data_IF_639496271215
#
_entry.id   IF_639496271215
#
_cell.length_a   1.000
_cell.length_b   1.000
_cell.length_c   1.000
_cell.angle_alpha   90.00
_cell.angle_beta   90.00
_cell.angle_gamma   90.00
#
_symmetry.space_group_name_H-M   'P 1'
#
loop_
_entity.id
_entity.type
_entity.pdbx_description
1 polymer ?
#
# COMPACT_ATOMS: atom_id res chain seq x y z
N UNK A 1 -7.40 -17.02 -19.14
CA UNK A 1 -8.00 -16.58 -18.52
C UNK A 1 -7.71 -14.89 -18.18
N UNK A 2 -8.34 -13.94 -18.94
CA UNK A 2 -7.67 -12.87 -18.89
C UNK A 2 -7.48 -12.06 -17.45
N UNK A 3 -6.54 -11.12 -17.70
CA UNK A 3 -6.12 -11.08 -15.88
C UNK A 3 -7.35 -10.17 -15.45
N UNK A 4 -7.69 -9.67 -16.21
CA UNK A 4 -9.35 -9.01 -15.45
C UNK A 4 -10.29 -9.45 -15.09
N UNK A 5 -10.49 -10.62 -16.02
CA UNK A 5 -10.95 -11.70 -14.97
C UNK A 5 -10.99 -12.38 -13.52
N UNK A 6 -9.77 -12.63 -13.46
CA UNK A 6 -9.09 -12.98 -12.46
C UNK A 6 -8.90 -12.02 -11.13
N UNK A 7 -8.95 -10.41 -11.36
CA UNK A 7 -9.74 -9.77 -10.00
C UNK A 7 -11.02 -9.36 -10.25
N UNK A 8 -11.74 -9.43 -11.01
CA UNK A 8 -13.29 -9.47 -10.97
C UNK A 8 -13.75 -11.03 -9.73
N UNK A 9 -13.21 -11.98 -10.43
CA UNK A 9 -13.50 -13.39 -9.30
C UNK A 9 -12.87 -13.00 -7.98
N UNK A 10 -12.06 -12.64 -7.69
CA UNK A 10 -11.70 -12.37 -6.26
C UNK A 10 -12.33 -11.42 -5.75
N UNK A 11 -12.48 -10.42 -6.29
CA UNK A 11 -13.52 -9.46 -5.57
C UNK A 11 -14.97 -10.04 -5.30
N UNK A 12 -15.41 -10.35 -6.05
CA UNK A 12 -16.66 -11.61 -6.28
C UNK A 12 -16.34 -12.61 -4.68
N UNK A 13 -15.77 -12.94 -4.57
CA UNK A 13 -14.68 -13.95 -3.50
C UNK A 13 -14.85 -13.08 -2.43
N UNK A 14 -14.86 -11.88 -2.17
CA UNK A 14 -14.57 -11.01 -1.32
C UNK A 14 -15.55 -10.57 -0.83
N UNK A 15 -16.60 -10.31 -1.49
CA UNK A 15 -17.75 -9.77 -1.20
C UNK A 15 -18.61 -11.16 -0.68
N UNK A 16 -18.80 -12.03 -1.00
CA UNK A 16 -19.06 -13.69 -0.64
C UNK A 16 -18.60 -13.75 0.83
N UNK A 17 -17.33 -13.63 0.52
CA UNK A 17 -16.37 -14.23 1.81
C UNK A 17 -15.55 -13.28 2.45
N UNK A 18 -15.79 -12.17 2.91
CA UNK A 18 -15.42 -11.13 3.54
C UNK A 18 -13.87 -11.53 4.20
N UNK A 19 -12.96 -11.02 4.32
CA UNK A 19 -11.85 -10.93 5.02
C UNK A 19 -11.92 -11.11 6.37
N UNK A 20 -11.65 -11.67 7.40
CA UNK A 20 -12.11 -11.04 9.19
C UNK A 20 -11.48 -9.64 9.21
N UNK A 21 -12.32 -9.10 9.97
CA UNK A 21 -12.78 -7.75 10.21
C UNK A 21 -11.39 -7.31 11.29
N UNK A 22 -10.56 -7.96 11.49
CA UNK A 22 -9.16 -7.96 12.31
C UNK A 22 -7.96 -7.54 11.09
N UNK A 23 -8.35 -8.45 10.19
CA UNK A 23 -7.54 -8.45 8.83
C UNK A 23 -7.54 -7.18 8.00
N UNK A 24 -9.05 -6.75 7.81
CA UNK A 24 -9.28 -5.51 7.16
C UNK A 24 -8.94 -4.15 8.17
N UNK A 25 -8.92 -4.32 9.33
CA UNK A 25 -8.39 -2.94 10.21
C UNK A 25 -7.07 -2.79 10.06
N UNK A 26 -6.14 -4.34 10.27
CA UNK A 26 -4.69 -3.94 9.77
C UNK A 26 -4.16 -3.46 8.73
N UNK A 27 -5.18 -3.95 7.64
CA UNK A 27 -4.90 -3.24 6.01
C UNK A 27 -4.88 -1.53 6.22
N UNK A 28 -6.55 -1.35 6.62
CA UNK A 28 -6.66 0.12 6.79
C UNK A 28 -5.71 0.68 7.18
N UNK A 29 -5.56 0.29 8.54
CA UNK A 29 -4.71 1.26 9.53
C UNK A 29 -2.76 1.51 8.94
N UNK A 30 -2.66 0.39 8.06
CA UNK A 30 -1.15 0.37 7.46
C UNK A 30 -1.40 1.31 6.27
N UNK A 31 -2.57 1.63 5.60
CA UNK A 31 -2.93 2.15 4.34
C UNK A 31 -2.74 3.23 5.10
N UNK A 32 -3.69 3.92 5.93
CA UNK A 32 -3.33 4.91 6.64
C UNK A 32 -2.36 5.65 6.93
N UNK A 33 -1.80 4.76 7.88
CA UNK A 33 -0.25 4.76 8.24
C UNK A 33 0.44 5.43 6.97
N UNK A 34 0.77 4.50 6.18
CA UNK A 34 1.92 5.31 5.11
C UNK A 34 1.01 6.29 4.54
N UNK A 35 -0.09 6.41 4.02
CA UNK A 35 -0.68 7.34 3.55
C UNK A 35 0.03 9.01 4.49
N UNK A 36 -0.16 8.84 6.03
CA UNK A 36 0.71 9.82 6.33
C UNK A 36 1.87 10.28 6.29
N UNK A 37 2.70 9.26 6.50
CA UNK A 37 4.02 9.50 6.29
C UNK A 37 4.54 9.83 5.15
N UNK A 38 3.75 9.88 4.08
CA UNK A 38 3.62 10.38 2.81
C UNK A 38 3.48 11.69 2.98
N UNK A 39 2.33 11.88 3.55
CA UNK A 39 1.71 13.40 3.54
C UNK A 39 2.66 14.32 4.22
N UNK A 40 3.16 13.90 5.34
CA UNK A 40 4.59 14.62 5.97
C UNK A 40 5.69 14.73 5.02
N UNK A 41 6.15 13.36 4.04
CA UNK A 41 7.09 13.92 3.19
C UNK A 41 7.07 14.79 2.22
N UNK A 42 6.02 15.40 1.79
CA UNK A 42 5.53 15.65 0.94
C UNK A 42 5.38 17.32 1.51
N UNK A 43 4.60 17.93 2.58
CA UNK A 43 4.32 18.49 3.29
C UNK A 43 5.18 19.66 3.82
N UNK A 44 5.98 18.73 4.70
CA UNK A 44 7.01 19.73 5.57
C UNK A 44 8.40 19.00 5.28
N UNK A 45 8.58 18.30 4.46
CA UNK A 45 10.01 17.76 3.94
C UNK A 45 10.85 16.55 5.28
N UNK A 46 11.83 15.88 4.80
CA UNK A 46 12.30 14.93 6.04
C UNK A 46 13.82 16.31 6.02
N UNK A 47 14.46 16.79 7.27
CA UNK A 47 15.44 17.02 7.49
C UNK A 47 16.57 16.04 6.82
N UNK A 48 17.81 15.90 6.16
CA UNK A 48 18.52 16.14 6.07
C UNK A 48 19.33 14.60 6.41
N UNK A 49 19.13 14.75 7.84
CA UNK A 49 19.33 13.28 8.55
C UNK A 49 18.74 12.08 8.38
N UNK A 50 17.09 12.04 7.82
CA UNK A 50 16.06 11.21 7.69
C UNK A 50 15.78 10.87 6.28
N UNK A 51 16.47 12.07 5.53
CA UNK A 51 16.80 11.41 4.00
C UNK A 51 16.91 10.35 3.33
N UNK A 52 16.15 9.50 2.52
CA UNK A 52 17.33 8.25 2.42
C UNK A 52 17.49 8.50 1.07
N UNK A 53 19.11 8.38 0.68
CA UNK A 53 19.75 8.01 -0.41
C UNK A 53 18.98 7.49 -1.70
N UNK A 54 19.18 8.13 -2.88
CA UNK A 54 18.55 7.11 -4.01
C UNK A 54 19.65 6.15 -4.50
N UNK A 55 19.74 4.90 -3.92
CA UNK A 55 20.22 3.74 -4.96
C UNK A 55 19.84 3.61 -5.80
N UNK A 56 21.10 4.10 -7.05
CA UNK A 56 20.23 3.72 -8.71
C UNK A 56 20.37 1.97 -8.78
N UNK A 57 19.06 1.55 -9.05
CA UNK A 57 19.13 -0.14 -9.07
C UNK A 57 19.55 -0.05 -10.37
N UNK A 58 20.74 -0.97 -10.46
CA UNK A 58 21.46 -1.67 -11.43
C UNK A 58 20.64 -2.34 -12.21
N UNK A 59 19.68 -1.92 -13.18
CA UNK A 59 19.60 -3.38 -14.23
C UNK A 59 20.58 -3.86 -15.30
N UNK A 60 20.59 -4.98 -15.04
CA UNK A 60 21.50 -5.49 -15.68
C UNK A 60 20.87 -6.43 -16.65
#
# INVERSE_FOLDING_TARGET
>A
MDPLTRLLIRLAQWHRNPPSRRWVRIAVVTLVLVAVVVAIEKLVGWPDWLSAERVPIRRM
#
